data_IF_490181487869
#
_entry.id   IF_490181487869
#
_cell.length_a   1.000
_cell.length_b   1.000
_cell.length_c   1.000
_cell.angle_alpha   90.00
_cell.angle_beta   90.00
_cell.angle_gamma   90.00
#
_symmetry.space_group_name_H-M   'P 1'
#
loop_
_entity.id
_entity.type
_entity.pdbx_description
1 polymer ?
#
# COMPACT_ATOMS: atom_id res chain seq x y z
N UNK A 1 -1.98 3.20 14.16
CA UNK A 1 -1.67 4.63 14.64
C UNK A 1 -1.82 5.42 13.56
N UNK A 2 -2.05 6.65 14.36
CA UNK A 2 -2.62 7.99 13.14
C UNK A 2 -2.32 8.16 11.69
N UNK A 3 -0.63 7.87 11.19
CA UNK A 3 -0.20 7.98 10.00
C UNK A 3 -0.86 6.48 8.94
N UNK A 4 -1.13 5.84 9.75
CA UNK A 4 -1.80 4.16 9.35
C UNK A 4 -2.94 4.84 8.81
N UNK A 5 -3.83 4.95 9.80
CA UNK A 5 -5.22 5.51 9.32
C UNK A 5 -5.67 7.04 8.11
N UNK A 6 -4.48 7.41 7.98
CA UNK A 6 -4.61 8.59 6.56
C UNK A 6 -4.22 8.00 5.75
N UNK A 7 -4.00 6.67 5.80
CA UNK A 7 -3.31 5.89 4.32
C UNK A 7 -4.63 5.38 4.04
N UNK A 8 -5.44 4.34 4.85
CA UNK A 8 -6.60 3.96 4.96
C UNK A 8 -7.51 4.59 4.02
N UNK A 9 -8.07 5.79 4.97
CA UNK A 9 -8.94 7.06 4.90
C UNK A 9 -8.54 7.28 3.45
N UNK A 10 -7.39 7.32 2.92
CA UNK A 10 -6.91 8.19 1.30
C UNK A 10 -7.09 6.88 0.78
N UNK A 11 -7.19 5.31 0.75
CA UNK A 11 -7.86 4.32 0.13
C UNK A 11 -9.10 4.32 0.29
N UNK A 12 -10.11 4.52 1.49
CA UNK A 12 -11.27 5.00 1.44
C UNK A 12 -12.26 6.56 0.26
N UNK A 13 -11.37 7.30 0.53
CA UNK A 13 -11.14 8.70 -0.67
C UNK A 13 -11.89 8.17 -2.04
N UNK A 14 -10.53 7.33 -2.25
CA UNK A 14 -10.50 6.76 -3.26
C UNK A 14 -11.51 5.95 -4.20
N UNK A 15 -12.51 5.50 -3.19
CA UNK A 15 -13.98 4.10 -3.06
C UNK A 15 -12.89 2.57 -3.39
N UNK A 16 -11.79 2.57 -2.80
CA UNK A 16 -11.32 1.26 -2.29
C UNK A 16 -11.90 0.92 -1.54
N UNK A 17 -12.25 -0.75 -2.02
CA UNK A 17 -12.94 -1.21 -0.70
C UNK A 17 -12.36 -2.16 0.37
N UNK A 18 -12.01 -2.18 1.65
CA UNK A 18 -11.77 -2.99 2.53
C UNK A 18 -12.16 -4.46 2.18
N UNK A 19 -11.33 -5.49 2.19
CA UNK A 19 -11.16 -7.26 2.00
C UNK A 19 -10.65 -7.60 3.02
N UNK A 20 -9.69 -7.31 3.29
CA UNK A 20 -8.85 -8.72 4.57
C UNK A 20 -7.87 -7.88 5.37
N UNK A 21 -7.35 -8.14 6.28
CA UNK A 21 -6.59 -7.59 7.42
C UNK A 21 -5.69 -9.08 7.50
N UNK A 22 -4.44 -9.22 7.62
CA UNK A 22 -3.65 -10.07 8.52
C UNK A 22 -1.95 -9.84 8.98
N UNK A 23 -1.78 -11.08 9.66
CA UNK A 23 -0.47 -10.59 10.50
C UNK A 23 0.30 -11.27 9.49
N UNK A 24 1.04 -11.04 8.55
CA UNK A 24 1.74 -12.14 7.37
C UNK A 24 3.40 -12.54 8.07
N UNK A 25 3.57 -13.72 8.31
CA UNK A 25 4.68 -14.13 8.64
C UNK A 25 5.96 -14.40 7.63
N UNK A 26 6.80 -13.37 8.02
CA UNK A 26 7.97 -13.43 6.53
C UNK A 26 8.40 -11.67 7.40
N UNK A 27 9.84 -11.81 6.38
CA UNK A 27 10.11 -10.72 6.52
C UNK A 27 10.16 -10.13 4.98
N UNK A 28 10.32 -8.73 4.89
CA UNK A 28 10.17 -8.11 3.42
C UNK A 28 11.30 -7.26 3.40
N UNK A 29 12.00 -7.29 2.46
CA UNK A 29 13.71 -6.42 2.12
C UNK A 29 13.56 -5.38 2.02
N UNK A 30 14.52 -5.08 2.18
CA UNK A 30 14.55 -3.40 1.86
C UNK A 30 14.18 -2.30 3.05
N UNK A 31 13.20 -3.64 4.12
CA UNK A 31 12.68 -2.51 5.21
C UNK A 31 13.19 -2.41 6.54
N UNK A 32 12.49 -1.69 7.37
CA UNK A 32 13.30 -1.53 8.86
C UNK A 32 12.76 -2.97 9.83
N UNK A 33 11.67 -3.97 9.08
CA UNK A 33 11.04 -4.67 9.55
C UNK A 33 11.87 -5.49 11.14
N UNK A 34 11.78 -5.55 12.30
CA UNK A 34 11.98 -5.91 13.23
C UNK A 34 11.75 -7.39 13.95
N UNK A 35 10.29 -7.31 13.36
CA UNK A 35 9.22 -8.51 13.97
C UNK A 35 9.30 -9.47 13.12
N UNK A 36 9.05 -10.97 13.54
CA UNK A 36 9.27 -11.98 12.44
C UNK A 36 7.94 -12.19 11.71
N UNK A 37 7.06 -10.85 11.22
CA UNK A 37 5.40 -10.66 10.87
C UNK A 37 5.70 -8.85 10.45
N UNK A 38 4.43 -8.79 8.92
CA UNK A 38 4.02 -7.68 9.05
C UNK A 38 2.83 -7.52 9.13
N UNK A 39 1.95 -6.48 9.18
CA UNK A 39 0.55 -5.91 9.13
C UNK A 39 0.58 -6.14 7.42
N UNK A 40 -0.55 -6.82 7.16
CA UNK A 40 -0.90 -6.47 5.51
C UNK A 40 -1.99 -6.32 5.79
N UNK A 41 -3.25 -5.17 4.90
CA UNK A 41 -4.37 -4.76 4.56
C UNK A 41 -4.73 -4.60 2.99
N UNK A 42 -5.60 -5.52 2.61
CA UNK A 42 -6.18 -5.88 1.53
C UNK A 42 -7.26 -5.13 1.33
N UNK A 43 -7.19 -4.40 -0.17
CA UNK A 43 -8.69 -3.74 -0.87
C UNK A 43 -8.81 -4.59 -1.89
N UNK A 44 -10.39 -3.87 -2.45
CA UNK A 44 -11.26 -4.53 -4.03
C UNK A 44 -10.90 -3.12 -4.12
N UNK A 45 -10.36 -3.01 -5.68
CA UNK A 45 -10.59 -2.04 -6.53
C UNK A 45 -11.68 -1.33 -6.97
N UNK A 46 -12.25 -0.33 -7.11
CA UNK A 46 -13.39 -0.06 -7.88
C UNK A 46 -13.27 0.03 -9.31
N UNK A 47 -14.56 0.04 -10.03
CA UNK A 47 -14.68 -0.40 -11.36
C UNK A 47 -13.65 0.56 -12.26
N UNK A 48 -13.90 2.00 -11.80
CA UNK A 48 -13.11 2.95 -12.71
C UNK A 48 -12.00 2.16 -13.27
N UNK A 49 -11.07 1.68 -11.92
CA UNK A 49 -9.71 0.92 -12.19
C UNK A 49 -9.67 0.02 -13.01
N UNK A 50 -10.47 -0.26 -14.18
CA UNK A 50 -10.49 -1.06 -15.32
C UNK A 50 -9.18 -2.15 -15.20
N UNK A 51 -8.88 -3.83 -14.89
CA UNK A 51 -8.23 -4.26 -15.23
C UNK A 51 -6.88 -4.41 -13.50
N UNK A 52 -7.54 -3.67 -12.49
CA UNK A 52 -6.94 -3.54 -11.88
C UNK A 52 -7.93 -4.48 -10.34
N UNK A 53 -7.70 -5.48 -10.18
CA UNK A 53 -8.58 -6.17 -9.02
C UNK A 53 -8.51 -5.99 -7.32
N UNK A 54 -7.39 -6.03 -6.71
CA UNK A 54 -6.98 -5.79 -5.66
C UNK A 54 -5.62 -5.17 -5.49
N UNK A 55 -5.68 -4.18 -4.25
CA UNK A 55 -4.47 -3.65 -3.94
C UNK A 55 -4.20 -4.12 -2.19
N UNK A 56 -2.55 -4.31 -1.78
CA UNK A 56 -2.50 -4.51 -0.86
C UNK A 56 -1.38 -3.71 0.03
N UNK A 57 -1.31 -3.51 1.19
CA UNK A 57 -0.93 -2.38 2.01
C UNK A 57 -0.40 -2.83 3.27
N UNK A 58 0.97 -3.07 3.05
CA UNK A 58 1.61 -3.64 4.15
C UNK A 58 2.30 -2.66 4.56
N UNK A 59 2.12 -1.93 6.37
CA UNK A 59 2.82 -1.20 7.28
C UNK A 59 3.95 -2.42 7.75
N UNK A 60 5.05 -1.63 8.51
CA UNK A 60 5.84 -2.04 9.12
C UNK A 60 6.14 -0.49 9.61
N UNK A 61 5.28 -0.63 11.02
CA UNK A 61 6.35 0.38 12.45
C UNK A 61 7.35 0.37 13.28
N UNK A 62 8.64 1.20 12.73
CA UNK A 62 9.68 1.34 14.16
C UNK A 62 9.43 2.62 15.04
N UNK A 63 8.16 3.03 15.57
CA UNK A 63 7.78 3.56 16.80
C UNK A 63 8.46 5.19 16.06
N UNK A 64 8.65 5.43 15.01
CA UNK A 64 9.21 6.93 14.45
C UNK A 64 8.35 6.94 13.37
N UNK A 65 8.85 6.07 12.47
CA UNK A 65 8.63 5.86 11.28
C UNK A 65 7.80 4.71 10.44
N UNK A 66 6.64 4.66 9.67
CA UNK A 66 6.79 3.15 8.83
C UNK A 66 7.17 3.25 7.86
N UNK A 67 7.55 1.82 7.43
CA UNK A 67 7.84 1.67 6.11
C UNK A 67 6.05 1.22 5.45
N UNK A 68 6.31 1.75 4.11
CA UNK A 68 4.67 1.45 3.53
C UNK A 68 4.99 0.80 2.59
N UNK A 69 4.26 -0.75 2.00
CA UNK A 69 4.35 -1.61 0.92
C UNK A 69 3.40 -1.83 0.10
N UNK A 70 3.31 -1.15 -0.97
CA UNK A 70 1.80 -1.09 -2.00
C UNK A 70 2.20 -2.52 -3.26
N UNK A 71 1.39 -3.33 -3.22
CA UNK A 71 1.47 -3.95 -4.31
C UNK A 71 -0.65 -4.15 -4.64
N UNK A 72 -0.05 -4.46 -6.02
CA UNK A 72 -1.46 -4.34 -6.56
C UNK A 72 -1.37 -5.58 -7.93
N UNK A 73 -2.40 -6.43 -7.49
CA UNK A 73 -2.79 -7.60 -8.42
C UNK A 73 -1.75 -8.65 -8.10
N UNK A 74 -1.19 -8.56 -6.91
CA UNK A 74 -0.19 -9.22 -6.49
C UNK A 74 -0.36 -11.19 -6.55
N UNK A 75 0.37 -11.71 -6.86
CA UNK A 75 0.14 -13.26 -6.87
C UNK A 75 1.00 -13.61 -5.58
N UNK A 76 -0.23 -14.64 -4.84
CA UNK A 76 0.23 -15.35 -3.71
C UNK A 76 1.97 -15.75 -3.58
N UNK A 77 2.91 -15.23 -2.69
CA UNK A 77 4.24 -15.92 -2.69
C UNK A 77 5.26 -15.50 -3.79
N UNK A 78 5.04 -14.24 -4.31
CA UNK A 78 5.83 -13.34 -5.20
C UNK A 78 6.27 -11.90 -4.29
N UNK A 79 6.46 -11.36 -3.45
CA UNK A 79 7.56 -10.45 -3.14
C UNK A 79 8.55 -9.90 -4.22
N UNK A 80 8.03 -9.18 -5.17
CA UNK A 80 9.18 -8.42 -5.93
C UNK A 80 9.37 -7.25 -6.09
N UNK A 81 10.54 -6.71 -5.69
CA UNK A 81 11.18 -5.37 -5.65
C UNK A 81 11.23 -5.38 -7.98
N UNK A 82 10.70 -4.52 -8.28
CA UNK A 82 11.21 -4.45 -9.87
C UNK A 82 10.16 -4.61 -10.74
N UNK A 83 8.66 -5.07 -10.30
CA UNK A 83 7.25 -4.83 -10.94
C UNK A 83 7.05 -3.16 -10.68
N UNK A 84 6.35 -3.14 -12.35
CA UNK A 84 5.97 -1.90 -12.25
C UNK A 84 4.58 -1.66 -11.29
N UNK A 85 4.01 -2.67 -10.75
CA UNK A 85 3.10 -2.50 -9.76
C UNK A 85 3.72 -2.95 -7.94
N UNK A 86 5.00 -2.32 -7.61
CA UNK A 86 5.23 -2.40 -6.63
C UNK A 86 5.59 -0.97 -6.15
N UNK A 87 5.48 -0.61 -5.09
CA UNK A 87 6.10 0.58 -4.61
C UNK A 87 6.29 0.43 -2.93
N UNK A 88 7.26 0.99 -2.32
CA UNK A 88 7.75 1.26 -1.08
C UNK A 88 8.13 3.00 -1.04
N UNK A 89 7.91 3.14 0.27
CA UNK A 89 7.60 4.38 0.72
C UNK A 89 7.94 4.26 1.90
N UNK A 90 8.66 5.48 2.61
CA UNK A 90 8.51 5.54 4.34
C UNK A 90 7.88 6.92 4.56
N UNK A 91 6.84 6.79 5.88
CA UNK A 91 5.71 7.96 6.45
C UNK A 91 5.71 8.24 7.63
N UNK A 92 6.24 9.56 8.03
CA UNK A 92 6.49 9.35 9.20
C UNK A 92 5.49 9.80 10.30
N UNK A 93 5.95 8.85 11.70
CA UNK A 93 4.49 8.28 12.50
C UNK A 93 4.01 10.36 12.95
N UNK A 94 4.79 10.91 12.70
CA UNK A 94 4.59 12.14 13.35
C UNK A 94 4.28 13.49 13.00
N UNK A 95 4.67 13.61 11.43
CA UNK A 95 4.67 14.09 10.39
C UNK A 95 3.83 14.32 8.80
N UNK A 96 3.32 12.68 9.30
CA UNK A 96 1.89 12.39 8.16
C UNK A 96 1.24 13.25 7.78
N UNK A 97 1.00 14.11 8.72
CA UNK A 97 -0.49 14.79 7.96
C UNK A 97 0.12 16.19 6.93
N UNK A 98 1.63 16.23 6.50
CA UNK A 98 2.29 17.38 5.67
C UNK A 98 2.01 16.65 3.88
N UNK A 99 1.73 15.57 3.53
CA UNK A 99 1.10 14.85 2.73
C UNK A 99 -0.63 14.68 2.51
N UNK A 100 -0.91 14.78 1.32
CA UNK A 100 -2.34 14.88 0.91
C UNK A 100 -2.32 13.51 0.10
N UNK A 101 -2.49 12.56 1.42
CA UNK A 101 -2.49 10.94 0.76
C UNK A 101 -3.13 10.71 -0.14
N UNK A 102 -4.42 11.27 -0.15
CA UNK A 102 -5.12 10.60 -1.70
C UNK A 102 -4.83 11.82 -2.62
N UNK A 103 -4.43 12.19 -3.27
CA UNK A 103 -3.61 12.88 -4.12
C UNK A 103 -2.28 12.22 -4.49
N UNK A 104 -1.65 11.84 -3.17
CA UNK A 104 -0.23 11.01 -3.91
C UNK A 104 -0.46 9.91 -4.11
N UNK A 105 -1.84 8.68 -3.76
CA UNK A 105 -1.97 7.38 -3.72
C UNK A 105 -2.78 7.42 -5.36
N UNK A 106 -3.67 8.37 -5.66
CA UNK A 106 -4.28 8.61 -7.16
C UNK A 106 -3.54 8.79 -8.09
N UNK A 107 -2.45 9.89 -7.89
CA UNK A 107 -1.12 9.83 -9.14
C UNK A 107 -0.46 8.62 -9.17
N UNK A 108 -0.05 7.71 -8.09
CA UNK A 108 0.49 6.52 -8.51
C UNK A 108 0.02 5.39 -8.85
N UNK A 109 -1.48 5.54 -8.97
CA UNK A 109 -2.63 4.42 -9.44
C UNK A 109 -2.69 4.69 -10.97
N UNK A 110 -2.64 6.14 -11.16
CA UNK A 110 -2.72 6.66 -12.09
C UNK A 110 -1.22 6.16 -13.45
N UNK A 111 -0.08 6.58 -12.59
CA UNK A 111 1.19 6.02 -13.50
C UNK A 111 1.33 4.79 -13.77
N UNK A 112 1.01 3.71 -12.53
CA UNK A 112 0.61 2.08 -12.73
C UNK A 112 -0.40 2.00 -13.87
N UNK A 113 -1.13 2.58 -13.75
CA UNK A 113 -3.02 1.86 -14.82
C UNK A 113 -2.10 2.97 -16.02
N UNK A 114 -1.47 3.71 -16.37
CA UNK A 114 -0.68 3.91 -17.46
C UNK A 114 -0.01 3.27 -18.71
N UNK A 115 0.67 2.46 -17.96
CA UNK A 115 1.41 1.86 -18.48
C UNK A 115 1.11 0.16 -18.52
N UNK A 116 0.14 0.28 -17.51
CA UNK A 116 -0.56 -1.40 -17.74
C UNK A 116 -2.03 -1.27 -18.44
N UNK A 117 -2.48 -0.04 -19.10
CA UNK A 117 -3.51 -0.06 -19.93
C UNK A 117 -4.80 -0.09 -19.11
N UNK A 118 -5.21 0.63 -17.87
CA UNK A 118 -5.83 0.19 -17.23
C UNK A 118 -7.17 1.33 -16.89
N UNK A 119 -6.72 2.35 -18.09
CA UNK A 119 -7.83 3.34 -18.16
C UNK A 119 -8.11 3.52 -19.77
#
# INVERSE_FOLDING_TARGET
VPAQQALLDAFGHLGFAFKAADLEKGHIRGTRQRLPFYQEIEFRAPHQYRGLNQVELTFIADGNEMDVILEMDKKPGLFGEGSDSYRSFTVGLQSFQGTDWAAYLSQWLAEVGGKRNWF
#
